data_IF_421455414473
#
_entry.id   IF_421455414473
#
_cell.length_a   1.000
_cell.length_b   1.000
_cell.length_c   1.000
_cell.angle_alpha   90.00
_cell.angle_beta   90.00
_cell.angle_gamma   90.00
#
_symmetry.space_group_name_H-M   'P 1'
#
loop_
_entity.id
_entity.type
_entity.pdbx_description
1 polymer ?
#
# COMPACT_ATOMS: atom_id res chain seq x y z
N UNK A 1 55.18 -29.87 -0.62
CA UNK A 1 56.61 -28.73 -1.00
C UNK A 1 55.08 -27.74 -0.32
N UNK A 2 55.61 -26.64 0.08
CA UNK A 2 54.88 -25.66 0.44
C UNK A 2 54.97 -24.08 -0.27
N UNK A 3 54.56 -23.12 -1.07
CA UNK A 3 54.25 -21.61 -1.08
C UNK A 3 53.65 -20.95 -0.93
N UNK A 4 54.33 -19.65 -0.37
CA UNK A 4 53.76 -18.68 0.11
C UNK A 4 53.60 -17.08 -0.53
N UNK A 5 52.22 -17.11 -0.60
CA UNK A 5 52.09 -15.79 -1.83
C UNK A 5 51.55 -14.88 -0.74
N UNK A 6 51.76 -13.53 -0.89
CA UNK A 6 51.33 -12.13 -0.46
C UNK A 6 50.29 -11.85 -1.29
N UNK A 7 48.66 -11.25 -0.68
CA UNK A 7 47.67 -11.03 -1.69
C UNK A 7 47.99 -9.53 -1.79
N UNK A 8 47.52 -9.02 -2.80
CA UNK A 8 48.05 -7.41 -3.47
C UNK A 8 46.38 -6.91 -2.82
N UNK A 9 47.07 -5.84 -1.99
CA UNK A 9 46.72 -5.31 -1.09
C UNK A 9 47.06 -3.79 -0.89
N UNK A 10 48.46 -3.69 -0.68
CA UNK A 10 49.09 -2.14 -0.51
C UNK A 10 49.75 -1.74 -2.04
N UNK A 11 50.47 -0.45 -1.87
CA UNK A 11 51.85 -0.13 -3.01
C UNK A 11 53.32 -1.08 -2.91
N UNK A 12 53.46 -1.80 -1.68
CA UNK A 12 54.32 -2.41 -1.64
C UNK A 12 54.91 -3.28 -2.94
N UNK A 13 56.30 -3.86 -2.99
CA UNK A 13 56.91 -5.08 -3.38
C UNK A 13 55.98 -6.07 -3.60
N UNK A 14 55.16 -6.47 -3.59
CA UNK A 14 53.90 -7.71 -3.77
C UNK A 14 54.34 -9.15 -5.18
N UNK A 15 54.60 -9.56 -4.28
CA UNK A 15 54.95 -11.30 -4.63
C UNK A 15 55.08 -12.41 -4.22
N UNK A 16 56.08 -13.55 -4.40
CA UNK A 16 56.10 -15.12 -4.04
C UNK A 16 56.71 -14.97 -2.63
N UNK A 17 56.35 -14.91 -1.55
CA UNK A 17 56.82 -14.25 -0.51
C UNK A 17 57.86 -15.45 -0.01
N UNK A 18 57.49 -16.95 -0.25
CA UNK A 18 58.63 -18.09 0.00
C UNK A 18 58.10 -19.08 -1.44
N UNK A 19 59.78 -19.33 -1.70
CA UNK A 19 59.31 -20.12 -2.97
C UNK A 19 59.22 -21.10 -2.52
N UNK A 20 58.73 -22.13 -4.03
CA UNK A 20 58.20 -23.68 -3.11
C UNK A 20 59.17 -24.34 -3.05
N UNK A 21 59.58 -25.40 -1.90
CA UNK A 21 60.39 -26.12 -1.55
C UNK A 21 60.00 -26.83 -0.30
N UNK A 22 60.41 -27.39 0.29
CA UNK A 22 60.47 -28.47 1.82
C UNK A 22 60.98 -27.42 2.69
N UNK A 23 59.94 -26.93 3.60
CA UNK A 23 60.37 -25.94 4.65
C UNK A 23 61.02 -26.87 5.89
N UNK A 24 62.00 -26.64 6.94
CA UNK A 24 62.18 -27.59 7.75
C UNK A 24 61.34 -26.89 9.09
N UNK A 25 61.53 -27.50 10.01
CA UNK A 25 60.22 -27.50 11.44
C UNK A 25 61.27 -26.50 12.12
N UNK A 26 60.88 -25.77 13.28
CA UNK A 26 61.88 -24.52 13.94
C UNK A 26 62.52 -25.32 14.99
N UNK A 27 63.99 -24.75 15.45
CA UNK A 27 64.95 -25.67 16.41
C UNK A 27 64.14 -26.12 17.75
N UNK A 28 64.21 -27.52 18.10
CA UNK A 28 65.51 -27.85 18.22
C UNK A 28 64.95 -29.13 16.91
N UNK A 29 63.85 -28.92 16.43
CA UNK A 29 63.72 -30.24 15.15
C UNK A 29 64.35 -30.08 13.75
N UNK A 30 65.39 -29.14 12.93
CA UNK A 30 65.36 -28.86 11.93
C UNK A 30 65.75 -29.88 11.06
N UNK A 31 65.91 -31.18 11.37
CA UNK A 31 66.00 -32.33 10.95
C UNK A 31 64.93 -33.14 9.77
N UNK A 32 63.67 -32.41 10.45
CA UNK A 32 62.07 -32.60 9.90
C UNK A 32 61.71 -31.75 9.38
N UNK A 33 60.85 -32.17 8.10
CA UNK A 33 59.92 -31.33 7.67
C UNK A 33 58.48 -30.80 8.01
N UNK A 34 57.58 -29.81 7.77
CA UNK A 34 56.62 -29.47 8.02
C UNK A 34 55.25 -30.84 6.59
N UNK A 35 54.27 -31.75 7.62
CA UNK A 35 53.92 -32.42 7.04
C UNK A 35 52.30 -31.90 7.08
N UNK A 36 51.60 -32.38 6.51
CA UNK A 36 49.54 -32.03 6.58
C UNK A 36 49.49 -32.11 7.72
N UNK A 37 49.81 -33.15 8.67
CA UNK A 37 49.27 -32.93 10.32
C UNK A 37 49.73 -31.60 11.14
N UNK A 38 50.48 -31.02 10.93
CA UNK A 38 50.87 -29.32 11.26
C UNK A 38 49.98 -28.40 10.59
N UNK A 39 49.52 -28.67 9.86
CA UNK A 39 48.62 -27.73 9.21
C UNK A 39 46.51 -27.58 10.00
N UNK A 40 46.35 -27.11 10.78
CA UNK A 40 44.71 -26.73 11.21
C UNK A 40 44.88 -25.20 11.70
N UNK A 41 43.28 -24.85 11.30
CA UNK A 41 42.77 -23.74 11.82
C UNK A 41 43.47 -23.05 13.09
N UNK A 42 43.49 -21.73 13.08
CA UNK A 42 44.15 -21.13 14.43
C UNK A 42 45.32 -21.59 14.95
N UNK A 43 46.18 -22.61 14.30
CA UNK A 43 47.59 -22.67 14.74
C UNK A 43 48.01 -21.86 14.26
N UNK A 44 49.33 -21.46 15.39
CA UNK A 44 50.24 -20.75 14.56
C UNK A 44 51.88 -21.51 14.52
N UNK A 45 52.29 -21.40 12.91
CA UNK A 45 53.23 -21.83 12.40
C UNK A 45 54.60 -20.86 12.12
N UNK A 46 55.83 -21.59 12.30
CA UNK A 46 56.90 -20.94 11.99
C UNK A 46 57.54 -21.17 10.81
N UNK A 47 57.88 -19.97 9.97
CA UNK A 47 58.69 -20.73 8.86
C UNK A 47 59.43 -19.19 8.86
N UNK A 48 60.99 -19.97 8.91
CA UNK A 48 62.20 -18.69 8.87
C UNK A 48 62.10 -17.63 9.54
N UNK A 49 61.64 -18.42 10.94
CA UNK A 49 61.96 -17.65 11.98
C UNK A 49 60.64 -16.37 12.26
N UNK A 50 60.17 -16.86 10.73
CA UNK A 50 58.19 -15.46 11.11
C UNK A 50 57.19 -16.98 11.44
N UNK A 51 56.48 -16.15 12.28
CA UNK A 51 54.91 -16.95 13.32
C UNK A 51 53.86 -16.51 12.20
N UNK A 52 53.72 -17.44 11.34
CA UNK A 52 52.14 -17.18 10.69
C UNK A 52 50.83 -17.70 11.37
N UNK A 53 49.61 -16.80 11.32
CA UNK A 53 48.45 -17.94 11.85
C UNK A 53 47.69 -18.08 10.65
N UNK A 54 47.10 -19.30 10.86
CA UNK A 54 45.82 -19.39 10.05
C UNK A 54 45.03 -19.30 10.30
N UNK A 55 44.10 -18.81 9.44
CA UNK A 55 42.79 -18.09 10.00
C UNK A 55 41.43 -19.23 9.33
N UNK A 56 41.64 -19.23 8.25
CA UNK A 56 40.76 -20.00 7.66
C UNK A 56 41.29 -20.78 6.67
N UNK A 57 40.83 -22.12 5.86
CA UNK A 57 41.08 -22.76 5.07
C UNK A 57 40.59 -22.95 3.65
N UNK A 58 40.39 -23.09 2.41
CA UNK A 58 39.79 -23.44 1.31
C UNK A 58 38.79 -24.66 1.44
N UNK A 59 37.51 -24.67 0.70
CA UNK A 59 36.22 -25.86 1.00
C UNK A 59 37.20 -27.22 0.59
N UNK A 60 38.80 -27.14 -0.47
CA UNK A 60 38.81 -28.47 -0.57
C UNK A 60 39.64 -28.74 0.36
N UNK A 61 40.54 -27.91 0.77
CA UNK A 61 41.22 -28.51 1.94
C UNK A 61 40.98 -28.88 2.99
N UNK A 62 39.14 -27.99 3.57
CA UNK A 62 38.81 -28.28 4.30
C UNK A 62 37.98 -29.65 4.69
N UNK A 63 38.11 -30.40 3.47
CA UNK A 63 37.20 -32.03 2.98
C UNK A 63 38.51 -32.55 2.63
N UNK A 64 39.77 -32.30 2.39
CA UNK A 64 40.44 -33.35 2.66
C UNK A 64 41.43 -33.43 3.57
N UNK A 65 41.61 -32.60 4.90
CA UNK A 65 41.83 -32.99 5.82
C UNK A 65 41.14 -33.83 7.12
N UNK A 66 39.52 -33.26 6.68
CA UNK A 66 38.36 -34.09 7.07
C UNK A 66 38.44 -35.21 6.78
N UNK A 67 39.05 -35.96 5.38
CA UNK A 67 39.16 -37.15 5.01
C UNK A 67 40.12 -37.82 5.33
N UNK A 68 41.59 -37.73 5.93
CA UNK A 68 42.64 -37.92 6.75
C UNK A 68 42.67 -38.06 7.97
N UNK A 69 40.98 -37.69 8.52
CA UNK A 69 40.74 -37.83 10.33
C UNK A 69 41.21 -36.57 10.87
N UNK A 70 41.62 -35.44 10.25
CA UNK A 70 41.70 -34.44 11.01
C UNK A 70 40.67 -33.60 11.26
N UNK A 71 40.83 -33.19 12.80
CA UNK A 71 39.51 -32.54 13.06
C UNK A 71 40.14 -31.06 13.41
N UNK A 72 39.32 -29.96 11.99
CA UNK A 72 39.52 -28.38 12.21
C UNK A 72 38.79 -28.03 13.42
N UNK A 73 39.44 -27.05 13.45
CA UNK A 73 39.10 -25.59 14.53
C UNK A 73 37.90 -24.98 14.28
N UNK A 74 37.33 -24.35 14.68
CA UNK A 74 36.37 -23.32 13.93
C UNK A 74 37.42 -22.17 13.58
N UNK A 75 36.96 -21.64 12.08
CA UNK A 75 37.11 -20.54 11.54
C UNK A 75 37.64 -19.00 12.18
N UNK A 76 38.56 -18.16 12.23
CA UNK A 76 38.81 -16.86 13.07
C UNK A 76 38.55 -15.91 12.26
N UNK A 77 37.69 -15.19 12.47
CA UNK A 77 37.85 -13.75 11.49
C UNK A 77 39.49 -13.20 11.74
N UNK A 78 39.72 -12.66 10.39
CA UNK A 78 40.65 -11.91 9.82
C UNK A 78 40.65 -10.80 10.43
N UNK A 79 41.60 -10.71 10.96
CA UNK A 79 41.95 -9.30 11.90
C UNK A 79 42.08 -8.51 10.92
N UNK A 80 41.23 -6.78 11.74
CA UNK A 80 40.89 -6.09 10.61
C UNK A 80 42.24 -5.03 10.41
N UNK A 81 42.25 -4.58 9.20
CA UNK A 81 43.25 -3.89 9.22
C UNK A 81 42.90 -2.67 8.92
N UNK A 82 44.19 -1.51 10.14
CA UNK A 82 43.44 0.15 10.15
C UNK A 82 43.22 0.69 8.94
N UNK A 83 43.62 0.52 7.92
CA UNK A 83 43.96 1.46 7.00
C UNK A 83 42.68 0.63 5.86
N UNK A 84 42.08 -0.73 6.07
CA UNK A 84 41.06 -1.28 5.24
C UNK A 84 39.57 -0.34 5.52
N UNK A 85 39.79 -0.01 7.33
CA UNK A 85 39.03 0.29 8.02
C UNK A 85 38.49 1.95 7.88
N UNK A 86 39.96 2.61 8.04
CA UNK A 86 39.54 3.90 7.61
C UNK A 86 39.87 4.27 6.64
N UNK A 87 39.87 3.52 5.13
CA UNK A 87 39.23 3.85 3.93
C UNK A 87 38.06 3.71 3.65
N UNK A 88 37.22 2.36 4.15
CA UNK A 88 36.00 1.93 4.33
C UNK A 88 35.12 3.14 4.86
N UNK A 89 35.66 3.91 6.07
CA UNK A 89 34.84 4.74 6.68
C UNK A 89 35.22 6.23 5.97
N UNK A 90 36.03 6.38 5.14
CA UNK A 90 36.19 7.74 3.90
C UNK A 90 35.12 7.65 2.80
N UNK A 91 35.39 6.36 2.63
CA UNK A 91 34.11 5.81 1.46
C UNK A 91 32.34 5.98 1.43
N UNK A 92 32.46 5.80 2.89
CA UNK A 92 31.15 5.82 3.84
C UNK A 92 30.62 7.37 3.04
N UNK A 93 32.00 8.05 4.03
CA UNK A 93 31.71 9.66 4.09
C UNK A 93 31.63 10.32 2.38
N UNK A 94 32.26 9.81 1.58
CA UNK A 94 32.41 9.93 0.19
C UNK A 94 30.89 10.10 -0.65
N UNK A 95 29.95 10.51 0.17
CA UNK A 95 28.52 10.05 -0.31
C UNK A 95 28.90 11.49 -1.36
N UNK A 96 27.64 11.51 -2.39
CA UNK A 96 27.64 12.72 -2.86
C UNK A 96 26.76 14.15 -2.05
N UNK A 97 27.13 15.12 -2.11
CA UNK A 97 27.06 16.35 -1.28
C UNK A 97 25.70 16.55 -1.52
N UNK A 98 25.05 16.41 -2.81
CA UNK A 98 23.89 16.40 -3.32
C UNK A 98 23.34 15.02 -4.49
N UNK A 99 22.92 14.23 -3.70
CA UNK A 99 22.33 13.07 -4.33
C UNK A 99 21.31 13.43 -5.19
N UNK A 100 21.43 12.89 -6.55
CA UNK A 100 19.89 13.22 -7.02
C UNK A 100 19.02 12.00 -6.80
N UNK A 101 18.15 12.44 -6.70
CA UNK A 101 16.52 11.60 -6.19
C UNK A 101 15.76 11.49 -7.51
N UNK A 102 15.99 10.54 -7.86
CA UNK A 102 14.92 10.50 -9.36
C UNK A 102 13.16 10.27 -8.54
N UNK A 103 13.07 11.25 -8.73
CA UNK A 103 10.79 11.41 -8.76
C UNK A 103 10.48 10.50 -9.89
N UNK A 104 10.08 9.22 -9.55
CA UNK A 104 9.89 8.39 -11.05
C UNK A 104 7.91 8.68 -10.92
N UNK A 105 7.68 10.02 -11.17
CA UNK A 105 6.47 10.64 -11.01
C UNK A 105 5.92 10.87 -12.61
N UNK A 106 6.59 11.01 -13.46
CA UNK A 106 6.18 10.96 -14.94
C UNK A 106 5.79 9.12 -15.46
N UNK A 107 6.08 8.70 -14.88
CA UNK A 107 6.40 7.16 -15.51
C UNK A 107 4.68 6.69 -15.10
N UNK A 108 4.77 7.11 -13.79
CA UNK A 108 3.30 6.60 -13.07
C UNK A 108 1.99 7.35 -14.11
N UNK A 109 2.59 8.82 -14.43
CA UNK A 109 1.68 9.32 -14.63
C UNK A 109 0.89 8.91 -16.27
N UNK A 110 2.26 8.62 -16.91
CA UNK A 110 2.12 8.01 -18.42
C UNK A 110 1.13 6.44 -18.45
N UNK A 111 1.12 5.69 -17.67
CA UNK A 111 1.35 4.01 -17.26
C UNK A 111 -0.76 4.76 -17.07
N UNK A 112 -0.78 5.24 -16.51
CA UNK A 112 -2.42 5.58 -15.53
C UNK A 112 -3.13 6.54 -15.80
N UNK A 113 -2.24 7.43 -17.10
CA UNK A 113 -3.53 8.71 -17.86
C UNK A 113 -5.04 8.37 -18.14
N UNK A 114 -5.65 9.22 -17.32
CA UNK A 114 -7.57 9.26 -17.56
C UNK A 114 -7.78 7.66 -16.76
N UNK A 115 -6.75 6.87 -16.11
CA UNK A 115 -7.56 6.13 -15.28
C UNK A 115 -7.82 6.34 -13.96
N UNK A 116 -9.06 6.30 -13.69
CA UNK A 116 -9.66 6.79 -12.48
C UNK A 116 -10.76 5.62 -11.67
N UNK A 117 -10.48 5.50 -10.64
CA UNK A 117 -11.37 4.44 -9.83
C UNK A 117 -12.23 4.98 -8.89
N UNK A 118 -13.65 4.62 -9.68
CA UNK A 118 -15.31 5.55 -8.89
C UNK A 118 -15.93 4.83 -8.19
N UNK A 119 -15.88 5.38 -6.73
CA UNK A 119 -16.58 4.48 -5.93
C UNK A 119 -17.92 4.79 -5.07
N UNK A 120 -18.75 4.36 -4.93
CA UNK A 120 -19.98 4.78 -4.35
C UNK A 120 -19.59 4.51 -3.17
N UNK A 121 -20.37 6.06 -2.22
CA UNK A 121 -19.70 6.22 -0.82
C UNK A 121 -21.43 6.61 -0.19
N UNK A 122 -21.25 6.43 1.11
CA UNK A 122 -22.54 6.76 1.92
C UNK A 122 -21.61 7.08 3.25
N UNK A 123 -21.91 8.83 3.40
CA UNK A 123 -21.60 9.77 4.84
C UNK A 123 -22.69 9.58 5.63
N UNK A 124 -22.81 9.03 6.54
CA UNK A 124 -23.93 8.63 7.58
C UNK A 124 -23.49 9.67 8.55
N UNK A 125 -24.36 10.92 8.70
CA UNK A 125 -24.03 11.65 10.18
C UNK A 125 -25.29 12.09 10.96
N UNK A 126 -26.04 10.85 10.70
CA UNK A 126 -27.33 10.36 11.59
C UNK A 126 -27.23 10.76 12.71
N UNK A 127 -25.96 10.65 13.65
CA UNK A 127 -26.14 10.86 15.30
C UNK A 127 -25.64 12.17 15.64
N UNK A 128 -25.69 13.33 14.48
CA UNK A 128 -25.61 14.68 14.90
C UNK A 128 -26.86 15.31 14.40
N UNK A 129 -27.40 16.40 15.73
CA UNK A 129 -28.62 16.84 15.85
C UNK A 129 -28.98 17.63 14.68
N UNK A 130 -28.22 17.50 13.54
CA UNK A 130 -28.78 18.04 12.63
C UNK A 130 -28.12 17.51 11.16
N UNK A 131 -27.63 16.08 11.52
CA UNK A 131 -26.76 15.38 10.48
C UNK A 131 -27.78 14.70 9.30
N UNK A 132 -27.84 14.66 8.18
CA UNK A 132 -27.97 13.55 7.21
C UNK A 132 -27.30 12.59 6.38
N UNK A 133 -28.06 11.85 6.12
CA UNK A 133 -27.39 10.65 5.71
C UNK A 133 -27.02 11.64 3.86
N UNK A 134 -25.89 11.54 3.92
CA UNK A 134 -25.34 11.58 2.13
C UNK A 134 -24.75 10.89 1.24
N UNK A 135 -25.17 10.79 0.23
CA UNK A 135 -24.51 9.78 -1.35
C UNK A 135 -23.23 10.34 -1.86
N UNK A 136 -22.26 9.94 -1.64
CA UNK A 136 -20.95 10.51 -2.21
C UNK A 136 -20.29 9.78 -3.41
N UNK A 137 -19.40 10.35 -4.49
CA UNK A 137 -18.82 9.68 -5.36
C UNK A 137 -17.01 10.30 -5.20
N UNK A 138 -16.50 8.74 -4.52
CA UNK A 138 -14.87 9.42 -4.66
C UNK A 138 -14.27 8.45 -6.10
N UNK A 139 -13.48 9.48 -6.37
CA UNK A 139 -12.78 9.68 -7.40
C UNK A 139 -10.69 9.23 -7.20
N UNK A 140 -11.00 8.04 -7.65
CA UNK A 140 -9.02 8.11 -7.13
C UNK A 140 -8.62 7.69 -8.22
N UNK A 141 -7.60 8.58 -8.69
CA UNK A 141 -6.77 9.10 -9.66
C UNK A 141 -5.32 8.02 -9.54
N UNK A 142 -5.26 7.67 -10.42
CA UNK A 142 -4.12 6.44 -10.46
C UNK A 142 -2.98 6.82 -10.70
N UNK A 143 -2.60 8.21 -11.51
CA UNK A 143 -1.79 9.07 -12.03
C UNK A 143 -1.01 9.82 -10.85
N UNK A 144 -1.19 9.91 -9.51
CA UNK A 144 -0.81 11.07 -8.58
C UNK A 144 -1.36 10.45 -7.27
N UNK A 145 -1.93 9.17 -7.24
CA UNK A 145 -2.60 8.71 -6.11
C UNK A 145 -3.50 10.20 -5.38
N UNK A 146 -4.61 11.09 -5.92
CA UNK A 146 -4.80 11.79 -5.35
C UNK A 146 -6.47 11.52 -5.26
N UNK A 147 -7.45 12.00 -4.69
CA UNK A 147 -8.58 11.79 -4.04
C UNK A 147 -9.46 13.09 -4.15
N UNK A 148 -10.49 12.87 -5.10
CA UNK A 148 -11.78 14.08 -5.53
C UNK A 148 -12.57 13.30 -4.82
N UNK A 149 -13.87 13.85 -4.00
CA UNK A 149 -14.67 13.48 -3.54
C UNK A 149 -15.96 14.65 -3.74
N UNK A 150 -17.51 14.18 -4.17
CA UNK A 150 -18.12 14.61 -4.92
C UNK A 150 -19.58 13.97 -4.23
N UNK A 151 -20.28 15.22 -3.74
CA UNK A 151 -21.52 14.89 -3.33
C UNK A 151 -22.74 14.88 -4.36
N UNK A 152 -23.86 13.84 -4.20
CA UNK A 152 -24.82 14.01 -5.25
C UNK A 152 -25.65 14.27 -4.56
N UNK A 153 -26.09 15.52 -5.20
CA UNK A 153 -27.31 15.97 -4.55
C UNK A 153 -28.61 15.60 -5.55
N UNK A 154 -30.07 15.29 -4.69
CA UNK A 154 -31.29 15.45 -5.52
C UNK A 154 -31.89 16.59 -5.42
N UNK A 155 -32.32 16.35 -6.83
CA UNK A 155 -33.59 17.58 -7.03
C UNK A 155 -34.09 17.96 -5.68
N UNK A 156 -34.20 19.35 -5.67
CA UNK A 156 -35.14 20.27 -4.85
C UNK A 156 -33.85 19.78 -3.01
N UNK A 157 -32.97 19.56 -3.47
CA UNK A 157 -32.38 19.44 -1.96
C UNK A 157 -32.44 20.64 -0.89
N UNK A 158 -32.26 21.76 -1.67
CA UNK A 158 -32.21 22.92 -0.65
C UNK A 158 -30.66 22.97 -0.64
N UNK A 159 -29.72 22.63 -0.95
CA UNK A 159 -27.90 22.44 -1.05
C UNK A 159 -27.92 23.75 -2.08
N UNK A 160 -26.81 24.39 -2.18
CA UNK A 160 -26.12 24.98 -2.85
C UNK A 160 -25.32 23.98 -3.93
N UNK A 161 -24.94 24.36 -5.14
CA UNK A 161 -25.30 23.91 -6.40
C UNK A 161 -23.90 23.28 -6.74
N UNK A 162 -22.78 23.69 -5.16
CA UNK A 162 -21.27 23.38 -5.30
C UNK A 162 -21.26 21.66 -4.88
N UNK A 163 -21.31 20.86 -5.92
CA UNK A 163 -21.41 19.62 -5.40
C UNK A 163 -19.90 19.11 -4.55
N UNK A 164 -18.60 19.61 -5.06
CA UNK A 164 -17.27 19.08 -4.57
C UNK A 164 -17.49 19.27 -2.49
N UNK A 165 -17.20 17.72 -2.04
CA UNK A 165 -17.34 17.54 -0.88
C UNK A 165 -15.11 17.48 -0.42
N UNK A 166 -15.08 17.10 -1.06
CA UNK A 166 -13.21 16.93 -1.19
C UNK A 166 -12.58 17.81 -2.62
N UNK A 167 -11.78 18.64 -2.88
CA UNK A 167 -11.51 19.11 -3.60
C UNK A 167 -10.01 17.83 -3.81
N UNK A 168 -9.69 17.89 -5.26
CA UNK A 168 -8.85 17.10 -5.30
C UNK A 168 -7.46 17.21 -5.09
N UNK A 169 -6.99 15.88 -3.97
CA UNK A 169 -6.08 16.26 -3.31
C UNK A 169 -5.00 14.58 -2.45
N UNK A 170 -4.01 14.35 -2.11
CA UNK A 170 -3.77 13.16 -1.39
C UNK A 170 -4.04 13.14 -0.24
N UNK A 171 -5.05 12.18 0.07
CA UNK A 171 -5.73 11.86 1.45
C UNK A 171 -5.08 11.35 2.51
N UNK A 172 -4.96 11.91 3.72
CA UNK A 172 -4.21 11.15 4.98
C UNK A 172 -5.07 10.28 5.32
N UNK A 173 -4.83 8.89 6.04
CA UNK A 173 -4.95 7.96 6.55
C UNK A 173 -5.23 8.16 7.95
N UNK A 174 -4.61 8.87 8.56
CA UNK A 174 -4.85 9.35 9.89
C UNK A 174 -5.54 11.22 10.54
N UNK A 175 -6.28 10.93 10.37
CA UNK A 175 -7.17 12.41 11.13
C UNK A 175 -6.51 13.58 10.24
N UNK A 176 -7.47 14.34 10.58
CA UNK A 176 -7.00 15.91 10.58
C UNK A 176 -5.49 15.56 10.90
N UNK A 177 -4.10 16.15 10.29
CA UNK A 177 -3.37 16.35 10.78
C UNK A 177 -2.79 17.44 11.38
N UNK A 178 -2.71 17.44 12.56
CA UNK A 178 -2.16 18.59 13.84
C UNK A 178 -1.82 19.68 12.47
N UNK A 179 -2.39 21.02 13.33
CA UNK A 179 -1.46 22.10 12.18
C UNK A 179 -0.17 22.18 12.51
N UNK A 180 0.65 22.20 10.96
CA UNK A 180 1.80 21.70 11.38
C UNK A 180 2.14 23.50 10.76
N UNK A 181 3.16 23.73 11.26
CA UNK A 181 4.15 25.21 10.53
C UNK A 181 4.18 25.11 9.66
N UNK A 182 4.26 26.71 8.64
CA UNK A 182 4.72 26.55 7.49
C UNK A 182 6.24 25.82 6.98
N UNK A 183 6.54 24.81 6.07
CA UNK A 183 7.79 24.32 5.73
C UNK A 183 7.63 23.35 7.04
N UNK A 184 7.13 22.74 7.53
CA UNK A 184 7.13 21.42 8.32
C UNK A 184 6.56 20.15 7.65
N UNK A 185 5.80 20.14 6.44
CA UNK A 185 5.58 19.21 5.63
C UNK A 185 6.18 19.62 4.37
N UNK A 186 7.26 19.10 4.25
CA UNK A 186 7.91 19.09 3.18
C UNK A 186 9.04 18.09 2.70
N UNK A 187 9.21 17.62 1.08
CA UNK A 187 9.60 16.65 0.58
C UNK A 187 10.93 16.19 1.16
N UNK A 188 11.89 17.54 1.56
CA UNK A 188 13.19 18.18 1.33
C UNK A 188 12.93 18.86 3.45
N UNK A 189 13.66 18.45 3.67
CA UNK A 189 14.41 19.24 4.88
C UNK A 189 15.62 19.96 4.59
N UNK A 190 15.55 21.38 5.45
CA UNK A 190 16.90 22.15 5.38
C UNK A 190 17.70 22.53 6.82
N UNK A 191 18.60 22.04 6.50
CA UNK A 191 19.28 22.70 8.08
C UNK A 191 19.68 23.83 8.07
N UNK A 192 19.41 24.93 8.72
CA UNK A 192 19.74 26.30 9.24
C UNK A 192 20.97 25.53 9.44
N UNK A 193 21.95 26.61 8.52
CA UNK A 193 23.66 26.40 9.23
C UNK A 193 24.36 28.02 9.00
N UNK A 194 23.55 28.98 10.11
CA UNK A 194 24.19 29.92 10.77
C UNK A 194 25.43 29.53 11.07
N UNK A 195 26.65 29.64 10.41
CA UNK A 195 28.06 29.53 10.72
C UNK A 195 28.39 31.27 10.79
N UNK A 196 28.93 31.27 12.29
CA UNK A 196 29.16 32.86 12.56
C UNK A 196 30.40 33.02 11.76
N UNK A 197 30.71 34.59 11.33
CA UNK A 197 32.30 34.73 11.03
C UNK A 197 33.02 34.45 10.30
N UNK A 198 32.55 34.19 8.66
CA UNK A 198 33.68 34.12 7.91
C UNK A 198 32.82 34.58 6.70
N UNK A 199 33.31 35.38 6.00
CA UNK A 199 33.18 36.62 4.81
C UNK A 199 32.56 35.87 3.39
N UNK A 200 33.06 34.05 3.15
CA UNK A 200 32.80 33.51 2.26
C UNK A 200 32.02 32.16 2.00
N UNK A 201 30.60 31.97 2.34
CA UNK A 201 29.67 30.78 2.30
C UNK A 201 28.38 31.16 1.60
N UNK A 202 28.16 31.03 0.27
CA UNK A 202 27.20 31.62 -0.24
C UNK A 202 26.24 31.16 0.05
N UNK A 203 25.77 30.04 1.11
CA UNK A 203 24.22 29.81 1.24
C UNK A 203 24.32 29.65 3.20
N UNK A 204 23.35 29.88 3.66
CA UNK A 204 22.90 30.16 4.90
C UNK A 204 22.56 28.77 5.09
N UNK A 205 22.05 27.61 4.62
CA UNK A 205 21.07 26.50 4.53
C UNK A 205 21.50 25.93 3.90
N UNK A 206 21.56 24.20 4.02
CA UNK A 206 22.20 23.02 3.76
C UNK A 206 21.14 22.12 3.58
N UNK A 207 20.71 20.85 2.45
CA UNK A 207 19.69 20.34 2.38
C UNK A 207 20.17 18.93 3.53
N UNK A 208 19.49 18.64 4.47
CA UNK A 208 19.67 17.37 5.28
C UNK A 208 19.54 16.21 4.30
N UNK A 209 20.48 15.73 4.48
CA UNK A 209 20.90 13.94 3.95
C UNK A 209 20.18 12.69 4.42
N UNK A 210 19.87 12.86 6.01
CA UNK A 210 18.99 12.46 7.16
C UNK A 210 17.72 11.94 6.69
N UNK A 211 17.49 13.28 6.48
CA UNK A 211 15.68 13.77 6.67
C UNK A 211 15.26 13.66 8.15
N UNK A 212 16.29 14.16 8.76
CA UNK A 212 15.97 13.11 10.45
C UNK A 212 14.53 13.91 11.33
N UNK A 213 14.05 14.83 10.44
CA UNK A 213 13.09 15.87 10.84
C UNK A 213 11.21 15.05 9.98
N UNK A 214 12.00 14.63 8.85
CA UNK A 214 10.81 14.81 7.89
C UNK A 214 9.61 14.00 8.31
N UNK A 215 8.40 14.60 8.69
CA UNK A 215 6.96 13.99 8.96
C UNK A 215 6.91 12.80 8.20
N UNK A 216 6.67 11.87 8.21
CA UNK A 216 5.79 10.39 7.36
C UNK A 216 4.67 10.25 7.62
N UNK A 217 3.71 11.29 6.55
CA UNK A 217 2.44 11.34 6.87
C UNK A 217 1.73 10.28 5.72
N UNK A 218 1.27 9.00 6.44
CA UNK A 218 0.55 7.59 4.90
C UNK A 218 -0.46 8.75 4.48
N UNK A 219 -0.49 8.74 3.34
CA UNK A 219 -1.40 8.61 2.17
C UNK A 219 -2.58 7.19 2.10
N UNK A 220 -3.73 7.97 1.77
CA UNK A 220 -4.42 6.29 1.16
C UNK A 220 -3.99 5.86 -0.07
N UNK A 221 -3.80 4.34 -0.52
CA UNK A 221 -3.82 3.86 -1.87
C UNK A 221 -4.72 3.35 -2.33
N UNK A 222 -4.37 2.73 -3.55
CA UNK A 222 -5.51 2.00 -4.13
C UNK A 222 -5.98 0.67 -3.31
N UNK A 223 -4.99 0.50 -2.38
CA UNK A 223 -4.74 -1.12 -1.85
C UNK A 223 -5.38 -1.17 -0.54
N UNK A 224 -5.71 0.43 -0.39
CA UNK A 224 -6.76 0.23 1.53
C UNK A 224 -8.46 0.59 0.56
N UNK A 225 -8.43 0.93 -0.11
CA UNK A 225 -10.13 1.00 -0.84
C UNK A 225 -10.65 0.12 -1.52
N UNK A 226 -11.37 -0.50 -0.83
CA UNK A 226 -12.29 -1.70 -0.73
C UNK A 226 -13.93 -1.69 -0.58
N UNK A 227 -14.72 -2.44 -1.16
CA UNK A 227 -15.90 -2.44 -0.70
C UNK A 227 -16.67 -2.82 0.75
N UNK A 228 -16.95 -2.24 1.68
CA UNK A 228 -17.27 -1.91 2.71
C UNK A 228 -16.50 -1.50 3.82
N UNK A 229 -15.40 -0.95 3.39
CA UNK A 229 -14.11 -0.32 4.38
C UNK A 229 -14.63 1.41 4.41
N UNK A 230 -15.00 1.53 5.73
CA UNK A 230 -14.88 2.89 5.89
C UNK A 230 -13.60 3.71 5.98
N UNK A 231 -13.48 4.68 4.76
CA UNK A 231 -12.01 5.92 5.09
C UNK A 231 -12.38 6.86 5.85
N UNK A 232 -11.26 7.66 6.12
CA UNK A 232 -11.55 8.71 7.13
C UNK A 232 -11.00 9.70 6.02
N UNK A 233 -11.92 11.10 6.02
CA UNK A 233 -12.09 11.83 5.33
C UNK A 233 -11.95 13.09 6.18
N UNK A 234 -10.96 13.61 6.74
CA UNK A 234 -10.81 14.90 7.65
C UNK A 234 -11.52 14.49 9.10
N UNK A 235 -11.67 13.44 9.48
CA UNK A 235 -12.48 13.36 10.66
C UNK A 235 -13.79 12.32 10.55
N UNK A 236 -14.44 12.65 8.88
CA UNK A 236 -15.53 12.35 8.31
C UNK A 236 -15.84 10.88 7.89
N UNK A 237 -16.03 10.06 8.94
CA UNK A 237 -16.24 8.36 8.74
C UNK A 237 -17.22 8.35 7.33
N UNK A 238 -16.56 7.67 6.33
CA UNK A 238 -17.39 7.42 4.84
C UNK A 238 -17.32 6.21 4.57
N UNK A 239 -18.16 5.31 3.96
CA UNK A 239 -18.52 4.41 3.67
C UNK A 239 -18.34 3.83 2.34
N UNK A 240 -17.81 2.49 1.97
CA UNK A 240 -17.85 2.34 0.68
C UNK A 240 -18.28 1.55 0.57
N UNK A 241 -19.57 1.69 -0.51
CA UNK A 241 -20.77 0.80 -0.67
C UNK A 241 -20.77 -0.23 -1.66
N UNK A 242 -20.24 0.65 -3.40
CA UNK A 242 -20.02 -0.43 -4.54
C UNK A 242 -18.92 0.68 -5.34
N UNK A 243 -18.62 0.17 -6.22
CA UNK A 243 -17.71 0.28 -7.14
C UNK A 243 -18.16 0.43 -8.82
N UNK A 244 -17.30 1.22 -9.51
CA UNK A 244 -17.62 1.28 -11.24
C UNK A 244 -16.87 -0.25 -11.82
N UNK A 245 -17.71 -0.42 -12.82
CA UNK A 245 -17.34 -1.73 -13.21
C UNK A 245 -15.76 -1.83 -14.11
N UNK A 246 -15.44 -0.17 -14.25
CA UNK A 246 -13.93 -0.42 -14.66
C UNK A 246 -13.11 -0.74 -13.15
N UNK A 247 -13.68 -0.10 -12.17
CA UNK A 247 -12.91 -0.28 -10.93
C UNK A 247 -12.64 -1.95 -10.40
N UNK A 248 -13.81 -2.58 -10.78
CA UNK A 248 -13.89 -4.07 -10.52
C UNK A 248 -12.73 -4.93 -11.57
N UNK A 249 -12.74 -4.42 -13.11
CA UNK A 249 -11.52 -4.97 -13.79
C UNK A 249 -10.66 -4.87 -13.20
N UNK A 250 -10.52 -4.09 -12.80
CA UNK A 250 -8.80 -3.02 -12.37
C UNK A 250 -8.95 -3.87 -11.05
N UNK A 251 -9.27 -4.01 -9.77
CA UNK A 251 -9.05 -4.49 -8.77
C UNK A 251 -8.88 -6.37 -9.57
N UNK A 252 -9.67 -7.09 -10.32
CA UNK A 252 -9.42 -8.20 -10.68
C UNK A 252 -8.20 -8.26 -11.04
N UNK A 253 -7.73 -7.84 -12.14
CA UNK A 253 -6.12 -7.93 -12.87
C UNK A 253 -5.03 -7.61 -12.07
N UNK A 254 -5.43 -6.19 -10.90
CA UNK A 254 -3.75 -6.54 -10.66
C UNK A 254 -3.84 -6.85 -8.96
N UNK A 255 -4.86 -7.21 -8.44
CA UNK A 255 -4.93 -8.07 -7.27
C UNK A 255 -5.62 -9.23 -7.04
N UNK A 256 -6.28 -9.55 -8.37
CA UNK A 256 -7.22 -10.84 -8.04
C UNK A 256 -8.21 -11.16 -7.50
N UNK A 257 -8.98 -10.11 -6.76
CA UNK A 257 -10.26 -9.44 -6.32
C UNK A 257 -11.52 -10.01 -6.71
N UNK A 258 -12.28 -11.18 -6.31
CA UNK A 258 -13.62 -10.85 -7.59
C UNK A 258 -14.25 -10.89 -6.62
N UNK A 259 -14.42 -10.45 -5.57
CA UNK A 259 -15.77 -10.53 -4.00
C UNK A 259 -16.15 -8.97 -3.93
N UNK A 260 -16.67 -8.83 -5.26
CA UNK A 260 -17.85 -6.96 -4.83
C UNK A 260 -18.44 -7.19 -4.41
N UNK A 261 -19.14 -7.13 -3.29
CA UNK A 261 -20.45 -7.12 -2.52
C UNK A 261 -21.09 -6.33 -2.26
N UNK A 262 -22.16 -5.61 -3.05
CA UNK A 262 -22.38 -4.13 -3.14
C UNK A 262 -23.41 -4.27 -1.76
N UNK A 263 -22.95 -2.70 -0.97
CA UNK A 263 -23.86 -2.70 0.38
C UNK A 263 -25.15 -2.04 0.01
N UNK A 264 -26.39 -2.20 -0.11
CA UNK A 264 -27.27 -1.59 -0.13
C UNK A 264 -27.72 -0.72 0.84
N UNK A 265 -27.29 0.59 0.08
CA UNK A 265 -27.58 1.72 0.77
C UNK A 265 -28.80 2.78 0.88
N UNK A 266 -29.89 1.56 0.44
CA UNK A 266 -31.18 2.51 0.97
C UNK A 266 -31.86 1.84 1.69
N UNK A 267 -32.60 1.97 2.83
CA UNK A 267 -33.73 1.43 3.52
C UNK A 267 -35.09 0.96 2.21
N UNK A 268 -34.98 -0.33 2.21
CA UNK A 268 -36.41 -0.06 0.84
C UNK A 268 -37.41 0.20 1.47
N UNK A 269 -38.28 0.83 -0.03
CA UNK A 269 -39.45 1.96 0.60
C UNK A 269 -40.33 1.24 1.60
N UNK A 270 -40.62 1.78 2.55
CA UNK A 270 -42.40 1.23 2.90
C UNK A 270 -43.19 0.60 2.51
N UNK A 271 -44.05 -0.28 2.76
CA UNK A 271 -44.59 -1.21 2.20
C UNK A 271 -45.65 -0.21 1.69
N UNK A 272 -46.34 -0.13 0.17
CA UNK A 272 -47.45 0.68 0.27
C UNK A 272 -48.58 -0.05 0.75
N UNK A 273 -49.30 0.68 1.62
CA UNK A 273 -50.54 0.33 2.57
C UNK A 273 -51.75 0.09 1.48
N UNK A 274 -51.72 -0.87 0.53
CA UNK A 274 -53.07 -1.12 0.19
C UNK A 274 -54.29 -0.82 0.91
N UNK A 275 -55.01 0.37 0.22
CA UNK A 275 -56.45 0.66 1.09
C UNK A 275 -57.22 -0.33 0.90
N UNK A 276 -57.70 -1.67 1.84
CA UNK A 276 -59.06 -2.61 1.91
C UNK A 276 -60.14 -1.66 2.01
N UNK A 277 -60.96 -1.98 0.45
CA UNK A 277 -62.15 -1.42 0.94
C UNK A 277 -62.89 -2.12 1.60
N UNK A 278 -63.73 -1.34 2.65
CA UNK A 278 -64.88 -1.93 3.63
C UNK A 278 -65.64 -2.98 2.87
N UNK A 279 -66.08 -3.82 4.05
CA UNK A 279 -67.07 -4.68 3.82
C UNK A 279 -68.55 -4.30 3.54
N UNK A 280 -69.18 -4.77 2.25
CA UNK A 280 -70.53 -4.18 2.02
C UNK A 280 -71.46 -3.44 3.02
N UNK A 281 -72.10 -2.75 3.15
CA UNK A 281 -73.07 -2.63 4.29
C UNK A 281 -74.42 -3.04 4.16
N UNK A 282 -74.67 -3.83 3.27
CA UNK A 282 -76.20 -4.21 2.98
C UNK A 282 -77.44 -3.45 2.37
N UNK A 283 -76.86 -2.11 1.80
CA UNK A 283 -77.45 -1.53 0.75
C UNK A 283 -77.06 -1.06 -0.21
N UNK A 284 -77.97 -1.20 -0.97
CA UNK A 284 -77.56 -1.00 -2.55
C UNK A 284 -76.97 -2.15 -2.92
N UNK A 285 -76.66 -2.34 -4.31
CA UNK A 285 -75.75 -3.28 -4.96
C UNK A 285 -74.59 -3.03 -4.79
N UNK A 286 -73.68 -4.22 -4.56
CA UNK A 286 -71.98 -3.94 -4.15
C UNK A 286 -71.29 -3.62 -5.14
N UNK A 287 -71.56 -3.43 -5.99
CA UNK A 287 -70.64 -2.58 -7.40
C UNK A 287 -71.06 -1.02 -7.37
N UNK A 288 -72.49 -0.66 -6.41
CA UNK A 288 -72.41 0.99 -6.32
C UNK A 288 -71.99 1.16 -5.59
N UNK A 289 -71.83 0.29 -3.83
CA UNK A 289 -71.14 0.83 -3.10
C UNK A 289 -69.93 0.55 -3.23
N UNK A 290 -68.84 -0.40 -3.90
CA UNK A 290 -67.66 0.01 -4.16
C UNK A 290 -67.44 1.50 -4.98
N UNK A 291 -68.61 2.14 -5.83
CA UNK A 291 -68.38 2.91 -6.73
C UNK A 291 -67.97 4.52 -5.90
N UNK A 292 -68.85 3.75 -4.41
CA UNK A 292 -68.64 5.05 -3.39
C UNK A 292 -67.49 5.30 -2.67
N UNK A 293 -67.00 4.18 -2.57
CA UNK A 293 -65.45 3.72 -2.12
C UNK A 293 -64.25 4.11 -2.84
N UNK A 294 -64.40 4.67 -4.01
CA UNK A 294 -63.29 4.48 -5.24
C UNK A 294 -63.37 5.95 -4.97
N UNK A 295 -63.95 6.68 -4.88
CA UNK A 295 -63.86 8.49 -5.05
C UNK A 295 -64.75 9.16 -4.42
N UNK A 296 -64.57 10.58 -3.93
CA UNK A 296 -65.41 11.33 -3.19
C UNK A 296 -66.65 11.88 -3.82
N UNK A 297 -66.77 12.24 -5.02
CA UNK A 297 -68.06 11.78 -6.07
C UNK A 297 -68.43 10.28 -6.40
N UNK A 298 -69.68 10.02 -6.60
CA UNK A 298 -70.18 8.84 -6.77
C UNK A 298 -70.14 8.68 -8.03
N UNK A 299 -69.61 7.45 -9.09
CA UNK A 299 -70.04 7.59 -10.43
C UNK A 299 -70.57 6.36 -10.32
N UNK A 300 -71.61 6.49 -11.73
CA UNK A 300 -72.61 5.24 -11.64
C UNK A 300 -71.89 4.24 -11.99
N UNK A 301 -72.26 2.59 -12.05
CA UNK A 301 -71.56 1.43 -12.34
C UNK A 301 -71.66 1.86 -13.81
N UNK A 302 -70.26 1.26 -14.60
CA UNK A 302 -71.50 0.99 -15.98
C UNK A 302 -71.03 -0.23 -16.15
N UNK A 303 -72.25 -0.68 -16.81
CA UNK A 303 -72.06 -2.69 -17.37
C UNK A 303 -71.34 -2.75 -18.45
N UNK A 304 -71.03 -4.06 -18.43
CA UNK A 304 -70.27 -4.20 -19.77
C UNK A 304 -71.26 -4.53 -20.81
N UNK A 305 -71.20 -3.62 -21.14
CA UNK A 305 -72.69 -3.80 -22.44
C UNK A 305 -72.01 -4.32 -23.76
N UNK A 306 -70.81 -4.56 -24.24
CA UNK A 306 -70.45 -5.91 -24.79
C UNK A 306 -70.46 -7.27 -24.52
N UNK A 307 -70.12 -7.51 -23.70
CA UNK A 307 -71.04 -8.77 -23.18
C UNK A 307 -72.45 -9.27 -22.95
N UNK A 308 -73.10 -7.95 -22.48
CA UNK A 308 -74.59 -8.44 -22.75
C UNK A 308 -74.98 -8.20 -24.14
N UNK A 309 -74.27 -7.61 -25.06
CA UNK A 309 -74.78 -7.59 -26.37
C UNK A 309 -74.63 -9.25 -27.33
N UNK A 310 -73.16 -9.68 -26.59
CA UNK A 310 -72.91 -10.81 -27.22
C UNK A 310 -73.82 -12.19 -26.45
N UNK A 311 -73.57 -12.26 -25.15
CA UNK A 311 -75.05 -12.98 -24.77
C UNK A 311 -76.48 -12.90 -24.95
N UNK A 312 -76.82 -11.99 -24.83
CA UNK A 312 -78.27 -11.81 -25.01
C UNK A 312 -79.25 -12.73 -25.63
N UNK A 313 -79.09 -13.76 -26.42
CA UNK A 313 -79.63 -14.30 -27.24
C UNK A 313 -79.07 -16.28 -26.94
N UNK A 314 -78.38 -16.41 -26.51
CA UNK A 314 -78.11 -17.71 -25.59
C UNK A 314 -78.27 -18.17 -24.62
N UNK A 315 -79.30 -18.08 -23.89
CA UNK A 315 -80.39 -18.79 -22.93
C UNK A 315 -81.59 -19.54 -23.49
N UNK A 316 -81.01 -20.51 -24.39
CA UNK A 316 -82.67 -21.20 -24.54
C UNK A 316 -81.79 -22.60 -24.15
N UNK A 317 -81.86 -22.98 -22.77
CA UNK A 317 -82.10 -24.29 -22.89
C UNK A 317 -82.15 -24.51 -21.18
N UNK A 318 -83.49 -25.07 -20.86
CA UNK A 318 -83.79 -26.33 -20.13
C UNK A 318 -83.67 -25.62 -18.39
N UNK A 319 -84.73 -25.25 -18.45
CA UNK A 319 -85.25 -25.60 -16.52
C UNK A 319 -86.85 -26.42 -17.02
N UNK A 320 -86.64 -27.89 -16.72
CA UNK A 320 -87.85 -28.82 -16.76
C UNK A 320 -88.37 -28.41 -15.64
#
# INVERSE_FOLDING_TARGET
MLLLQEPVLCPLHHGLFIRRHRISLPPPDDDRFYTVYHFNVNTDIVFYGRTFKIYDCDAFTRSFLRKIGVKLNPPRQCPEDPYMKTRREKLDYMGPLRPYQSFDTLKQFLEYDRKVLRFFCVWDDSCSLFGDRRELILHYFLSDDTVEIKEVLPHNSGRDAMSLFLQRRKLPKYGPPGVFQPGQLTDQTVLNVYGGYSENRVYGYLLDKYNLGKLDQEFYKDTDLSIGTTINVWGRKVLLCDCDDFTKTYYRTKYGIENFTSIPCKAPPPPTIERKFPPYTGFGSEEDSLRSCIGLMPTPHQRNFKKFMEFDRCLRELLF
#
